data_IF_053280995744
#
_entry.id   IF_053280995744
#
_cell.length_a   1.000
_cell.length_b   1.000
_cell.length_c   1.000
_cell.angle_alpha   90.00
_cell.angle_beta   90.00
_cell.angle_gamma   90.00
#
_symmetry.space_group_name_H-M   'P 1'
#
loop_
_entity.id
_entity.type
_entity.pdbx_description
1 polymer ?
#
# COMPACT_ATOMS: atom_id res chain seq x y z
N UNK A 1 1.64 19.87 0.08
CA UNK A 1 1.98 18.55 -0.16
C UNK A 1 1.68 17.33 -0.90
N UNK A 2 2.35 16.49 -1.77
CA UNK A 2 2.19 16.06 -2.75
C UNK A 2 1.10 14.81 -2.06
N UNK A 3 0.22 14.79 -3.11
CA UNK A 3 -0.84 13.33 -2.59
C UNK A 3 -0.42 11.98 -3.28
N UNK A 4 -0.82 11.21 -2.55
CA UNK A 4 -0.44 9.39 -2.79
C UNK A 4 -0.76 9.34 -4.30
N UNK A 5 -1.85 9.58 -5.04
CA UNK A 5 -2.13 9.96 -6.41
C UNK A 5 -1.01 10.21 -7.32
N UNK A 6 -0.67 11.69 -7.33
CA UNK A 6 0.51 12.58 -7.86
C UNK A 6 1.86 11.55 -7.56
N UNK A 7 1.78 11.25 -6.69
CA UNK A 7 3.66 10.82 -6.45
C UNK A 7 3.28 9.11 -7.03
N UNK A 8 2.35 8.26 -7.12
CA UNK A 8 2.12 7.04 -7.70
C UNK A 8 2.14 7.32 -10.01
N UNK A 9 1.65 8.81 -10.02
CA UNK A 9 1.41 9.05 -11.23
C UNK A 9 3.14 8.93 -11.95
N UNK A 10 3.93 9.21 -11.08
CA UNK A 10 5.30 9.21 -11.39
C UNK A 10 6.14 8.38 -11.78
N UNK A 11 5.69 7.02 -11.29
CA UNK A 11 6.18 5.96 -11.71
C UNK A 11 6.57 5.59 -13.10
N UNK A 12 6.09 6.49 -14.26
CA UNK A 12 6.45 6.10 -15.79
C UNK A 12 7.31 6.72 -15.53
N UNK A 13 7.63 7.73 -15.01
CA UNK A 13 8.99 8.72 -14.83
C UNK A 13 10.14 8.49 -14.40
N UNK A 14 10.12 7.80 -13.22
CA UNK A 14 10.97 7.88 -12.09
C UNK A 14 11.53 6.04 -11.52
N UNK A 15 12.56 5.98 -10.47
CA UNK A 15 12.46 4.40 -10.24
C UNK A 15 11.22 4.33 -9.19
N UNK A 16 10.52 2.81 -9.32
CA UNK A 16 9.68 2.15 -8.53
C UNK A 16 10.11 2.57 -7.11
N UNK A 17 11.38 2.48 -7.01
CA UNK A 17 12.53 2.63 -5.38
C UNK A 17 12.48 3.90 -5.02
N UNK A 18 12.26 4.86 -5.49
CA UNK A 18 11.99 6.15 -5.45
C UNK A 18 11.06 6.31 -4.64
N UNK A 19 10.01 6.25 -5.72
CA UNK A 19 8.84 6.06 -5.32
C UNK A 19 7.73 5.49 -4.20
N UNK A 20 8.13 4.22 -4.36
CA UNK A 20 8.19 3.60 -2.95
C UNK A 20 8.85 4.26 -1.69
N UNK A 21 10.10 5.24 -1.40
CA UNK A 21 10.70 5.21 -0.16
C UNK A 21 9.73 6.42 -0.42
N UNK A 22 9.51 7.50 -1.19
CA UNK A 22 8.79 8.71 -1.04
C UNK A 22 7.08 8.91 -0.15
N UNK A 23 6.34 7.31 -0.51
CA UNK A 23 5.30 6.62 0.05
C UNK A 23 5.64 6.34 1.59
N UNK A 24 6.66 6.08 1.63
CA UNK A 24 7.09 5.45 3.06
C UNK A 24 7.58 6.68 3.96
N UNK A 25 8.19 7.06 3.34
CA UNK A 25 8.25 8.42 4.07
C UNK A 25 7.54 9.21 4.63
N UNK A 26 6.01 9.18 3.90
CA UNK A 26 5.04 9.81 4.56
C UNK A 26 4.21 9.27 5.46
N UNK A 27 4.42 7.39 5.73
CA UNK A 27 3.84 7.07 6.49
C UNK A 27 2.43 6.74 6.87
N UNK A 28 2.14 6.47 7.88
CA UNK A 28 0.77 6.33 8.67
C UNK A 28 -0.08 7.35 7.68
N UNK A 29 0.07 8.56 7.67
CA UNK A 29 -1.12 9.68 6.50
C UNK A 29 -1.51 9.02 5.27
N UNK A 30 -0.32 8.18 4.55
CA UNK A 30 -0.42 7.58 3.85
C UNK A 30 -1.22 6.48 3.47
N UNK A 31 -1.71 5.94 4.37
CA UNK A 31 -2.31 4.45 4.10
C UNK A 31 -3.65 4.44 4.17
N UNK A 32 -4.60 5.35 4.58
CA UNK A 32 -5.74 5.09 3.70
C UNK A 32 -6.43 5.37 2.27
N UNK A 33 -5.11 6.56 1.69
CA UNK A 33 -5.35 6.36 0.08
C UNK A 33 -4.68 5.35 -0.91
N UNK A 34 -3.24 4.91 -0.08
CA UNK A 34 -2.89 3.46 -0.64
C UNK A 34 -3.68 2.36 -0.60
N UNK A 35 -4.93 2.09 0.43
CA UNK A 35 -5.48 1.22 0.64
C UNK A 35 -6.91 1.32 -0.27
N UNK A 36 -7.11 2.61 -0.66
CA UNK A 36 -8.06 2.54 -1.88
C UNK A 36 -7.72 2.39 -2.98
N UNK A 37 -6.22 2.95 -3.29
CA UNK A 37 -5.44 3.10 -4.43
C UNK A 37 -5.35 1.52 -4.70
N UNK A 38 -4.42 0.69 -3.71
CA UNK A 38 -4.59 -0.85 -4.21
C UNK A 38 -5.41 -1.98 -4.34
N UNK A 39 -7.14 -1.05 -4.17
CA UNK A 39 -8.25 -1.73 -4.87
C UNK A 39 -8.82 -1.55 -6.52
N UNK A 40 -7.89 -0.19 -6.93
CA UNK A 40 -7.97 0.46 -8.41
C UNK A 40 -7.41 0.27 -9.30
N UNK A 41 -5.45 0.21 -8.54
CA UNK A 41 -4.81 0.21 -9.42
C UNK A 41 -4.34 -1.41 -10.46
N UNK A 42 -3.53 -1.37 -11.12
CA UNK A 42 -3.12 -2.82 -11.55
C UNK A 42 -1.70 -3.06 -11.68
N UNK A 43 -1.76 -4.10 -12.60
CA UNK A 43 -0.16 -4.03 -12.89
C UNK A 43 1.29 -3.39 -11.99
N UNK A 44 2.47 -2.97 -12.26
CA UNK A 44 3.81 -2.27 -11.14
C UNK A 44 2.91 -1.48 -10.44
N UNK A 45 2.24 -0.67 -10.35
CA UNK A 45 1.54 0.73 -9.46
C UNK A 45 0.73 -0.24 -8.65
N UNK A 46 0.59 -1.31 -8.59
CA UNK A 46 -0.52 -2.13 -7.42
C UNK A 46 0.77 -2.87 -6.53
N UNK A 47 1.65 -2.89 -7.27
CA UNK A 47 2.76 -4.01 -6.18
C UNK A 47 3.22 -2.92 -5.86
N UNK A 48 4.14 -1.51 -5.71
CA UNK A 48 4.55 -0.80 -5.45
C UNK A 48 3.36 -0.25 -4.34
N UNK A 49 2.01 0.22 -4.51
CA UNK A 49 1.47 0.08 -3.21
C UNK A 49 1.61 -0.89 -2.37
N UNK A 50 1.17 -1.87 -2.48
CA UNK A 50 1.54 -3.31 -1.93
C UNK A 50 2.63 -3.50 -1.10
N UNK A 51 3.76 -3.17 -1.72
CA UNK A 51 4.87 -2.93 -1.04
C UNK A 51 5.41 -1.88 0.03
N UNK A 52 5.02 -0.83 -0.40
CA UNK A 52 4.74 0.57 0.77
C UNK A 52 4.13 0.41 2.12
N UNK A 53 2.75 -0.62 1.81
CA UNK A 53 1.46 -1.00 2.74
C UNK A 53 2.58 -1.84 3.87
N UNK A 54 3.47 -2.72 2.81
CA UNK A 54 4.14 -4.00 4.24
C UNK A 54 5.02 -2.89 4.92
N UNK A 55 5.83 -2.21 4.10
CA UNK A 55 7.04 -0.88 4.43
C UNK A 55 6.41 -0.55 5.62
N UNK A 56 5.18 0.49 5.80
CA UNK A 56 4.48 1.21 6.46
C UNK A 56 4.32 -0.04 7.84
N UNK A 57 3.84 -0.70 7.83
CA UNK A 57 3.49 -2.16 8.73
C UNK A 57 2.09 -1.72 8.88
N UNK A 58 2.26 -2.16 10.72
CA UNK A 58 0.87 -2.24 11.36
C UNK A 58 -0.36 -1.12 11.24
N UNK A 59 0.43 0.06 11.01
CA UNK A 59 -1.07 0.89 10.51
C UNK A 59 -1.28 0.81 9.73
N UNK A 60 -1.04 -0.14 8.48
CA UNK A 60 -2.04 -0.24 7.14
C UNK A 60 -2.88 -1.48 7.90
N UNK A 61 -2.93 -2.38 8.68
CA UNK A 61 -3.74 -3.48 9.30
C UNK A 61 -5.40 -3.33 9.83
N UNK A 62 -5.33 -2.18 9.74
CA UNK A 62 -7.30 -1.91 10.12
C UNK A 62 -7.47 -1.21 8.61
N UNK A 63 -6.58 -0.68 8.00
CA UNK A 63 -7.65 -0.09 7.08
C UNK A 63 -7.48 -1.29 5.89
N UNK A 64 -6.71 -2.50 6.04
CA UNK A 64 -6.70 -3.57 5.16
C UNK A 64 -8.13 -4.48 4.93
N UNK A 65 -7.80 -4.41 6.81
CA UNK A 65 -9.48 -5.28 7.45
C UNK A 65 -10.91 -4.74 7.05
N UNK A 66 -10.50 -3.60 7.21
CA UNK A 66 -12.05 -2.62 6.62
C UNK A 66 -11.97 -2.23 5.21
N UNK A 67 -11.11 -2.43 4.16
CA UNK A 67 -11.49 -2.90 2.64
C UNK A 67 -11.94 -4.04 2.27
N UNK A 68 -11.47 -5.01 3.27
CA UNK A 68 -11.53 -6.54 3.18
C UNK A 68 -12.96 -7.05 3.24
N UNK A 69 -13.59 -6.27 4.31
CA UNK A 69 -14.94 -6.64 4.80
C UNK A 69 -16.07 -5.55 3.72
N UNK A 70 -15.33 -4.44 3.09
CA UNK A 70 -16.30 -3.81 2.21
C UNK A 70 -16.30 -4.41 0.93
N UNK A 71 -15.10 -4.87 0.55
CA UNK A 71 -14.90 -6.04 -0.81
C UNK A 71 -14.51 -6.79 -0.68
N UNK A 72 -15.39 -8.35 -0.99
CA UNK A 72 -14.50 -9.72 -1.04
C UNK A 72 -13.42 -10.02 -2.32
N UNK A 73 -13.85 -9.04 -2.74
CA UNK A 73 -12.90 -9.75 -4.12
C UNK A 73 -11.48 -9.23 -3.97
N UNK A 74 -11.54 -8.11 -2.96
CA UNK A 74 -10.18 -7.50 -1.75
C UNK A 74 -9.53 -8.50 -0.65
N UNK A 75 -10.59 -9.10 0.06
CA UNK A 75 -10.08 -9.81 0.96
C UNK A 75 -8.58 -10.92 0.83
N UNK A 76 -8.72 -11.38 -0.48
CA UNK A 76 -7.36 -12.57 0.14
C UNK A 76 -5.87 -11.21 -0.22
N UNK A 77 -6.12 -10.28 -0.86
CA UNK A 77 -5.16 -9.21 -1.10
C UNK A 77 -5.01 -8.72 0.02
N UNK A 78 -5.69 -8.35 1.13
CA UNK A 78 -5.58 -7.93 2.32
C UNK A 78 -4.94 -8.66 3.35
N UNK A 79 -5.88 -9.92 3.15
CA UNK A 79 -5.20 -11.21 4.00
C UNK A 79 -3.86 -11.51 4.33
N UNK A 80 -3.27 -11.68 2.70
CA UNK A 80 -1.71 -11.91 1.91
C UNK A 80 -0.98 -10.31 2.94
N UNK A 81 -1.30 -9.36 2.51
CA UNK A 81 -0.67 -8.31 3.28
C UNK A 81 -0.75 -8.07 4.61
N UNK A 82 -1.80 -8.41 5.52
CA UNK A 82 -1.67 -8.84 6.55
C UNK A 82 -0.83 -9.97 7.50
N UNK A 83 -0.85 -10.57 6.83
CA UNK A 83 0.19 -12.14 7.12
C UNK A 83 1.87 -11.51 6.72
N UNK A 84 2.13 -10.73 5.44
CA UNK A 84 3.54 -10.63 5.18
C UNK A 84 3.81 -9.07 6.61
N UNK A 85 3.24 -8.19 6.66
CA UNK A 85 3.47 -7.08 7.78
C UNK A 85 3.37 -7.83 9.18
N UNK A 86 2.70 -8.87 9.51
CA UNK A 86 3.28 -9.75 10.75
C UNK A 86 4.37 -10.57 10.70
N UNK A 87 4.31 -11.13 9.28
CA UNK A 87 5.29 -11.80 9.45
C UNK A 87 6.94 -11.32 9.24
N UNK A 88 6.98 -9.87 9.21
CA UNK A 88 8.23 -9.14 9.01
C UNK A 88 8.00 -8.61 10.37
N UNK A 89 7.62 -8.98 11.21
CA UNK A 89 8.49 -8.18 12.47
C UNK A 89 8.99 -10.01 13.26
N UNK A 90 8.56 -11.24 12.76
CA UNK A 90 9.15 -12.42 13.43
C UNK A 90 10.57 -12.34 12.99
N UNK A 91 11.36 -11.80 12.05
CA UNK A 91 12.77 -11.66 11.59
C UNK A 91 13.34 -10.94 11.96
#
# INVERSE_FOLDING_TARGET
MQSVKEILSMLNDSDKNEIENMLVDIGTPAVPELVEQLQVVRGLTRGVVAMTLIRIGDSSIDYLKKAANNNKDFEWVAEYLITEIKGNKAA
#
